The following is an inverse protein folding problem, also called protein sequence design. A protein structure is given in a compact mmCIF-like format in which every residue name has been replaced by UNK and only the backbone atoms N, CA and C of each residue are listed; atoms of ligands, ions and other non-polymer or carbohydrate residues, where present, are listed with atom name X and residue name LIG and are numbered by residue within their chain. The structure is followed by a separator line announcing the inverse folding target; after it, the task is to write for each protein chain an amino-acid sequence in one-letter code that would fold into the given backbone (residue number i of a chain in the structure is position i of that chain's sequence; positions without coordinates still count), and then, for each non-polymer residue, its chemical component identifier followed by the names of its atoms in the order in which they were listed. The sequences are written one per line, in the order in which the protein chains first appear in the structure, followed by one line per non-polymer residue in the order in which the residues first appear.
data_IF_500200213841
#
_entry.id   IF_500200213841
#
_cell.length_a   1.000
_cell.length_b   1.000
_cell.length_c   1.000
_cell.angle_alpha   90.00
_cell.angle_beta   90.00
_cell.angle_gamma   90.00
#
_symmetry.space_group_name_H-M   'P 1'
#
loop_
_entity.id
_entity.type
_entity.pdbx_description
1 polymer ?
#
# COMPACT_ATOMS: atom_id res chain seq x y z
N UNK A 1 -6.02 -17.34 -5.90
CA UNK A 1 -7.30 -17.39 -6.41
C UNK A 1 -7.01 -16.44 -7.68
N UNK A 2 -7.75 -16.03 -8.82
CA UNK A 2 -7.69 -15.03 -9.71
C UNK A 2 -8.35 -13.38 -9.35
N UNK A 3 -8.01 -12.80 -10.03
CA UNK A 3 -8.81 -11.20 -9.59
C UNK A 3 -10.44 -11.30 -9.53
N UNK A 4 -11.15 -12.21 -10.34
CA UNK A 4 -12.59 -12.18 -10.19
C UNK A 4 -12.81 -12.72 -8.61
N UNK A 5 -12.01 -14.30 -8.69
CA UNK A 5 -12.61 -14.73 -7.18
C UNK A 5 -12.00 -13.80 -5.66
N UNK A 6 -10.74 -12.56 -6.22
CA UNK A 6 -10.71 -11.64 -4.92
C UNK A 6 -11.92 -10.94 -4.91
N UNK A 7 -12.34 -10.24 -6.43
CA UNK A 7 -13.58 -9.49 -6.24
C UNK A 7 -14.36 -9.80 -5.81
N UNK A 8 -14.60 -11.14 -5.96
CA UNK A 8 -16.18 -11.98 -5.32
C UNK A 8 -16.30 -11.57 -3.53
N UNK A 9 -14.90 -12.19 -3.27
CA UNK A 9 -14.75 -12.32 -1.55
C UNK A 9 -14.87 -10.75 -0.97
N UNK A 10 -14.47 -10.04 -1.60
CA UNK A 10 -14.19 -8.17 -1.25
C UNK A 10 -15.38 -8.33 -1.08
N UNK A 11 -16.65 -8.69 -2.02
CA UNK A 11 -17.79 -8.12 -2.45
C UNK A 11 -18.73 -8.71 -1.36
N UNK A 12 -18.63 -9.70 -1.13
CA UNK A 12 -19.29 -11.14 -0.16
C UNK A 12 -18.84 -10.24 1.15
N UNK A 13 -17.40 -9.72 1.74
CA UNK A 13 -17.45 -9.35 3.17
C UNK A 13 -17.55 -7.69 3.23
N UNK A 14 -17.98 -7.08 2.03
CA UNK A 14 -18.51 -5.79 2.08
C UNK A 14 -19.72 -6.15 2.52
N UNK A 15 -20.84 -6.80 2.02
CA UNK A 15 -21.98 -7.00 2.07
C UNK A 15 -22.51 -7.91 3.50
N UNK A 16 -21.65 -8.79 4.11
CA UNK A 16 -21.50 -9.10 5.29
C UNK A 16 -21.02 -8.28 6.82
N UNK A 17 -20.57 -7.11 6.54
CA UNK A 17 -20.48 -5.79 7.14
C UNK A 17 -21.27 -4.87 7.13
N UNK A 18 -22.53 -5.05 6.35
CA UNK A 18 -23.18 -3.81 6.08
C UNK A 18 -23.07 -2.95 5.64
N UNK A 19 -21.89 -2.51 4.19
CA UNK A 19 -21.29 -1.14 3.98
C UNK A 19 -21.50 -1.13 2.46
N UNK A 20 -21.75 0.12 2.47
CA UNK A 20 -21.52 0.29 0.71
C UNK A 20 -20.79 -0.21 -0.05
N UNK A 21 -21.65 -0.93 -1.20
CA UNK A 21 -20.67 -1.24 -2.24
C UNK A 21 -19.93 -0.32 -2.96
N UNK A 22 -18.70 -0.65 -3.25
CA UNK A 22 -17.31 -0.02 -3.43
C UNK A 22 -16.75 0.91 -2.47
N UNK A 23 -17.31 0.47 -1.41
CA UNK A 23 -16.61 1.10 -0.29
C UNK A 23 -14.91 0.70 0.34
N UNK A 24 -14.64 -0.31 -0.28
CA UNK A 24 -12.93 -0.83 -0.94
C UNK A 24 -12.58 -0.74 -1.62
N UNK A 25 -11.14 -0.18 -2.20
CA UNK A 25 -10.28 -0.88 -3.21
C UNK A 25 -9.53 -1.67 -3.10
N UNK A 26 -9.64 -2.24 -3.80
CA UNK A 26 -8.48 -3.84 -4.40
C UNK A 26 -7.23 -3.03 -4.72
N UNK A 27 -6.05 -3.02 -3.76
CA UNK A 27 -5.00 -2.47 -5.01
C UNK A 27 -4.11 -4.48 -5.40
N UNK A 28 -3.90 -4.33 -6.29
CA UNK A 28 -3.43 -5.28 -7.28
C UNK A 28 -1.66 -5.71 -6.91
N UNK A 29 -1.62 -5.64 -5.60
CA UNK A 29 0.21 -5.85 -5.62
C UNK A 29 1.09 -6.36 -6.69
N UNK A 30 1.77 -5.67 -7.63
CA UNK A 30 2.30 -6.32 -8.50
C UNK A 30 4.23 -6.08 -8.18
N UNK A 31 4.63 -6.48 -7.13
CA UNK A 31 5.98 -6.02 -6.90
C UNK A 31 6.47 -7.52 -7.31
N UNK A 32 8.29 -7.25 -8.34
CA UNK A 32 8.49 -8.13 -8.60
C UNK A 32 8.24 -9.52 -9.42
N UNK A 33 6.58 -8.88 -10.25
CA UNK A 33 6.10 -9.92 -10.91
C UNK A 33 6.11 -9.48 -12.18
N UNK A 34 6.56 -10.25 -13.22
CA UNK A 34 6.95 -9.94 -14.78
C UNK A 34 5.82 -9.09 -15.55
N UNK A 35 6.20 -8.00 -16.36
CA UNK A 35 5.14 -7.01 -16.75
C UNK A 35 3.69 -7.80 -17.66
N UNK A 36 3.45 -9.24 -18.27
CA UNK A 36 3.05 -10.03 -19.40
C UNK A 36 1.73 -10.34 -18.20
N UNK A 37 2.19 -10.14 -16.97
CA UNK A 37 1.14 -10.50 -15.36
C UNK A 37 0.23 -9.26 -15.00
N UNK A 38 1.39 -7.92 -15.23
CA UNK A 38 0.30 -6.88 -14.69
C UNK A 38 -0.61 -6.64 -15.91
N UNK A 39 0.41 -6.53 -17.39
CA UNK A 39 -0.69 -6.02 -18.33
C UNK A 39 -1.93 -7.15 -18.60
N UNK A 40 -1.92 -8.99 -17.62
CA UNK A 40 -2.78 -9.17 -17.96
C UNK A 40 -4.04 -8.91 -17.35
N UNK A 41 -3.64 -8.64 -15.81
CA UNK A 41 -4.92 -7.90 -14.74
C UNK A 41 -5.12 -6.53 -15.18
N UNK A 42 -4.37 -5.93 -16.38
CA UNK A 42 -4.81 -4.35 -16.80
C UNK A 42 -5.93 -4.58 -17.88
N UNK A 43 -5.61 -5.78 -18.98
CA UNK A 43 -7.01 -6.34 -19.72
C UNK A 43 -7.89 -6.52 -19.32
N UNK A 44 -7.52 -7.21 -17.69
CA UNK A 44 -9.12 -8.08 -16.94
C UNK A 44 -10.01 -6.26 -16.54
N UNK A 45 -8.66 -5.06 -16.72
CA UNK A 45 -10.01 -3.92 -15.98
C UNK A 45 -9.72 -3.46 -15.35
N UNK A 46 -8.74 -3.98 -14.28
CA UNK A 46 -8.05 -3.80 -12.85
C UNK A 46 -7.04 -2.13 -12.96
N UNK A 47 -7.45 -1.42 -12.36
CA UNK A 47 -6.78 0.17 -12.49
C UNK A 47 -5.74 0.41 -11.17
N UNK A 48 -5.51 -0.60 -10.17
CA UNK A 48 -5.09 0.28 -8.80
C UNK A 48 -3.82 -0.72 -7.98
N UNK A 49 -3.00 -0.56 -8.75
CA UNK A 49 -1.95 -1.09 -8.26
C UNK A 49 -1.11 -0.68 -7.19
N UNK A 50 0.08 -1.38 -6.61
CA UNK A 50 0.84 -1.68 -5.34
C UNK A 50 2.20 -1.73 -5.89
N UNK A 51 2.92 -1.08 -5.40
CA UNK A 51 4.24 -1.39 -5.59
C UNK A 51 5.23 -0.72 -4.13
N UNK A 52 6.41 -1.58 -4.35
CA UNK A 52 7.07 -1.76 -3.25
C UNK A 52 7.85 -0.60 -3.10
N UNK A 53 9.00 -0.65 -4.45
CA UNK A 53 10.07 0.07 -4.25
C UNK A 53 9.85 1.31 -5.89
N UNK A 54 9.86 2.29 -5.10
CA UNK A 54 10.04 3.54 -6.10
C UNK A 54 10.81 3.45 -7.55
N UNK A 55 12.34 2.69 -7.97
CA UNK A 55 13.06 2.58 -8.96
C UNK A 55 12.53 1.42 -10.13
N UNK A 56 11.80 0.32 -9.30
CA UNK A 56 11.18 -0.86 -9.82
C UNK A 56 9.91 -0.16 -10.94
N UNK A 57 8.98 0.80 -10.12
CA UNK A 57 8.12 1.79 -10.34
C UNK A 57 8.66 2.38 -11.45
N UNK A 58 8.98 3.16 -11.42
CA UNK A 58 9.99 3.96 -12.46
C UNK A 58 9.66 3.12 -14.10
N UNK A 59 11.30 2.40 -13.77
CA UNK A 59 11.10 1.39 -15.02
C UNK A 59 9.92 1.01 -15.59
N UNK A 60 8.73 0.78 -15.03
CA UNK A 60 7.52 -0.17 -15.57
C UNK A 60 6.29 0.89 -16.05
N UNK A 61 6.12 1.85 -14.80
CA UNK A 61 4.50 2.14 -14.71
C UNK A 61 4.61 3.06 -16.14
N UNK A 62 5.74 4.22 -16.77
CA UNK A 62 5.08 4.67 -17.29
C UNK A 62 5.01 4.06 -18.77
N UNK A 63 5.46 3.14 -18.92
CA UNK A 63 4.50 2.02 -20.10
C UNK A 63 3.60 1.70 -20.11
N UNK A 64 3.19 1.31 -18.85
CA UNK A 64 1.64 0.75 -18.64
C UNK A 64 1.01 2.09 -18.81
N UNK A 65 1.11 2.98 -18.58
CA UNK A 65 0.33 4.56 -17.87
C UNK A 65 -0.19 4.90 -19.24
N UNK A 66 0.68 4.74 -19.90
CA UNK A 66 0.55 5.25 -21.74
C UNK A 66 -0.37 4.44 -22.42
N UNK A 67 -0.57 3.12 -22.30
CA UNK A 67 -1.37 2.35 -23.00
C UNK A 67 -2.68 2.45 -22.05
N UNK A 68 -3.00 2.78 -20.53
CA UNK A 68 -3.61 2.19 -19.51
C UNK A 68 -3.49 3.52 -18.71
N UNK A 69 -4.13 4.84 -19.42
CA UNK A 69 -3.67 6.40 -18.52
C UNK A 69 -4.69 6.64 -17.40
N UNK A 70 -5.59 5.72 -17.29
CA UNK A 70 -6.39 5.55 -16.24
C UNK A 70 -6.06 4.80 -15.16
N UNK A 71 -4.81 4.11 -15.01
CA UNK A 71 -4.02 3.34 -13.91
C UNK A 71 -3.26 3.92 -13.24
N UNK A 72 -3.54 3.88 -11.72
CA UNK A 72 -2.92 4.04 -10.60
C UNK A 72 -1.80 3.24 -10.16
N UNK A 73 -0.89 3.46 -9.29
CA UNK A 73 -0.01 3.15 -8.73
C UNK A 73 0.53 4.00 -7.28
N UNK A 74 0.05 2.94 -6.25
CA UNK A 74 0.61 3.07 -5.11
C UNK A 74 2.22 2.76 -4.51
N UNK A 75 2.52 3.53 -3.53
CA UNK A 75 3.49 3.80 -2.80
C UNK A 75 3.39 2.54 -1.55
N UNK A 76 3.52 1.12 -1.64
CA UNK A 76 3.42 0.50 -0.39
C UNK A 76 4.86 0.41 0.17
N UNK A 77 5.61 0.05 -0.12
CA UNK A 77 7.04 0.00 0.40
C UNK A 77 7.72 1.09 0.77
N UNK A 78 8.96 1.05 2.00
CA UNK A 78 9.35 1.97 2.91
C UNK A 78 9.81 2.81 1.52
N UNK A 79 9.78 4.15 1.92
CA UNK A 79 10.31 5.29 1.09
C UNK A 79 11.69 5.96 1.67
N UNK A 80 13.01 6.07 1.20
CA UNK A 80 13.97 7.14 1.17
C UNK A 80 13.80 8.36 0.88
N UNK A 81 14.25 9.18 1.56
CA UNK A 81 14.14 9.99 1.43
C UNK A 81 14.45 11.12 0.57
N UNK A 82 15.67 10.74 0.09
CA UNK A 82 16.01 11.38 -1.08
C UNK A 82 15.22 10.67 -2.32
N UNK A 83 14.45 9.92 -2.48
CA UNK A 83 13.90 9.44 -3.41
C UNK A 83 12.03 9.79 -3.81
N UNK A 84 11.70 10.81 -2.32
CA UNK A 84 10.46 11.70 -2.11
C UNK A 84 10.33 11.99 -3.77
N UNK A 85 11.02 12.87 -4.55
CA UNK A 85 11.05 13.68 -5.91
C UNK A 85 10.11 12.67 -6.77
N UNK A 86 11.10 11.70 -6.79
CA UNK A 86 10.41 10.54 -8.05
C UNK A 86 9.41 9.77 -7.55
N UNK A 87 9.21 9.47 -6.30
CA UNK A 87 8.11 9.46 -6.03
C UNK A 87 6.56 9.65 -6.35
N UNK A 88 6.75 11.59 -5.77
CA UNK A 88 5.73 12.31 -6.62
C UNK A 88 5.49 12.10 -8.35
N UNK A 89 6.68 11.85 -8.81
CA UNK A 89 6.35 11.82 -10.23
C UNK A 89 5.75 9.99 -10.86
N UNK A 90 5.96 9.36 -9.75
CA UNK A 90 5.33 8.24 -10.57
C UNK A 90 3.88 7.65 -9.77
N UNK A 91 4.05 7.66 -8.35
CA UNK A 91 2.38 6.90 -7.43
C UNK A 91 1.65 8.06 -7.76
N UNK A 92 0.41 7.76 -7.56
CA UNK A 92 -0.68 8.42 -7.36
C UNK A 92 -1.37 8.54 -5.65
N UNK A 93 -0.87 7.35 -5.27
CA UNK A 93 -1.00 7.70 -3.38
C UNK A 93 0.77 6.87 -3.11
N UNK A 94 0.65 7.27 -1.70
CA UNK A 94 1.87 6.87 -0.81
C UNK A 94 1.17 6.42 0.92
N UNK A 95 1.77 5.02 0.76
CA UNK A 95 0.82 4.31 1.76
C UNK A 95 2.09 4.53 3.40
N UNK A 96 3.34 4.80 3.27
CA UNK A 96 4.64 4.60 4.32
C UNK A 96 5.26 6.26 4.88
N UNK A 97 3.66 6.66 5.02
CA UNK A 97 4.45 8.12 5.95
C UNK A 97 4.96 7.76 7.07
N UNK A 98 5.99 7.44 7.46
CA UNK A 98 6.36 6.80 8.51
C UNK A 98 7.11 7.66 9.73
N UNK A 99 8.00 8.79 9.57
CA UNK A 99 8.74 9.99 10.01
C UNK A 99 8.69 11.50 9.91
N UNK A 100 9.28 12.45 10.55
CA UNK A 100 8.91 13.71 10.66
C UNK A 100 9.65 14.01 9.23
N UNK A 101 11.03 13.68 9.25
CA UNK A 101 11.72 13.55 8.38
C UNK A 101 11.17 13.76 6.94
N UNK A 102 10.30 12.59 6.53
CA UNK A 102 9.71 12.27 5.73
C UNK A 102 8.75 13.80 5.09
N UNK A 103 7.98 13.48 6.17
CA UNK A 103 6.69 14.61 6.23
C UNK A 103 7.31 15.77 5.40
N UNK A 104 8.23 16.43 5.89
CA UNK A 104 9.20 17.90 5.57
C UNK A 104 9.87 17.22 4.20
N UNK A 105 9.93 16.43 3.86
CA UNK A 105 10.10 16.57 2.24
C UNK A 105 9.57 16.14 1.57
N UNK A 106 7.75 16.11 2.29
CA UNK A 106 6.46 16.21 1.12
C UNK A 106 6.30 17.37 1.36
N UNK A 107 6.03 18.14 2.53
CA UNK A 107 5.67 19.35 2.31
C UNK A 107 6.73 20.30 1.61
N UNK A 108 8.11 20.13 1.65
CA UNK A 108 8.66 20.95 1.03
C UNK A 108 8.84 20.72 -1.04
N UNK A 109 8.58 19.87 -1.31
CA UNK A 109 7.86 19.24 -2.41
C UNK A 109 6.95 19.39 -2.81
N UNK A 110 5.73 19.34 -2.30
CA UNK A 110 4.57 20.11 -2.45
C UNK A 110 4.56 21.13 -2.58
N UNK A 111 5.21 22.25 -2.03
CA UNK A 111 5.17 24.22 -2.01
C UNK A 111 6.22 24.11 -3.35
N UNK A 112 7.01 23.29 -3.95
CA UNK A 112 7.82 23.33 -5.51
C UNK A 112 6.83 23.14 -6.53
N UNK A 113 6.13 21.71 -6.20
CA UNK A 113 5.29 21.25 -7.64
C UNK A 113 3.74 21.19 -7.50
N UNK A 114 3.39 22.54 -6.63
CA UNK A 114 2.14 22.69 -6.04
C UNK A 114 0.88 21.44 -6.47
N UNK A 115 1.26 20.72 -6.12
CA UNK A 115 0.58 19.31 -5.59
C UNK A 115 1.36 18.29 -4.92
N UNK A 116 0.26 17.52 -3.66
CA UNK A 116 1.00 16.07 -3.33
C UNK A 116 0.10 15.17 -3.55
N UNK A 117 0.79 13.81 -3.80
CA UNK A 117 -0.45 12.70 -3.48
C UNK A 117 -1.14 12.50 -2.52
N UNK A 118 -2.24 11.92 -2.13
CA UNK A 118 -2.43 11.51 -0.84
C UNK A 118 -1.44 10.61 -0.17
N UNK A 119 -1.80 11.00 1.24
CA UNK A 119 -0.53 9.87 1.78
C UNK A 119 -1.27 9.75 3.49
N UNK A 120 -0.90 8.02 3.23
CA UNK A 120 -1.54 7.38 4.27
C UNK A 120 0.18 7.05 5.51
N UNK A 121 -0.43 7.40 6.70
CA UNK A 121 0.68 7.08 8.02
C UNK A 121 0.81 6.02 8.16
N UNK A 122 1.94 5.10 7.63
CA UNK A 122 2.23 3.68 8.25
C UNK A 122 2.69 3.89 9.97
N UNK A 123 1.63 2.83 10.13
CA UNK A 123 1.30 2.66 11.89
C UNK A 123 1.70 1.40 12.74
N UNK A 124 3.22 1.23 12.99
CA UNK A 124 3.83 -0.24 13.39
C UNK A 124 2.79 -0.95 14.72
N UNK A 125 1.86 -1.36 14.39
CA UNK A 125 0.68 -1.34 15.28
C UNK A 125 1.23 -2.58 16.69
N UNK A 126 2.53 -3.34 16.26
CA UNK A 126 2.89 -4.34 16.93
C UNK A 126 4.11 -3.74 17.80
N UNK A 127 4.46 -2.23 17.80
CA UNK A 127 5.58 -1.98 18.48
C UNK A 127 6.93 -2.55 17.66
N UNK A 128 7.28 -3.45 16.52
CA UNK A 128 8.45 -4.29 16.57
C UNK A 128 9.52 -3.31 15.90
N UNK A 129 11.24 -3.26 16.80
CA UNK A 129 12.05 -2.22 16.24
C UNK A 129 12.44 -2.25 15.12
N UNK A 130 11.93 -3.72 14.34
CA UNK A 130 12.60 -3.77 13.05
C UNK A 130 11.80 -3.34 11.97
N UNK A 131 10.54 -2.89 11.94
CA UNK A 131 9.61 -2.32 11.48
C UNK A 131 8.93 -0.86 11.22
N UNK A 132 9.17 -0.59 10.17
CA UNK A 132 8.60 1.03 9.53
C UNK A 132 7.61 1.34 10.17
N UNK A 133 7.37 2.69 10.48
CA UNK A 133 5.92 3.18 11.11
C UNK A 133 5.88 3.73 12.47
N UNK A 134 5.05 4.83 12.92
CA UNK A 134 4.68 5.44 13.93
C UNK A 134 4.47 4.52 15.17
N UNK A 135 4.37 4.79 15.92
CA UNK A 135 4.57 3.77 17.05
C UNK A 135 2.98 4.87 17.81
N UNK A 136 2.34 3.56 17.89
CA UNK A 136 0.24 3.94 18.25
C UNK A 136 0.48 5.15 18.80
N UNK A 137 0.98 5.64 19.89
CA UNK A 137 1.08 6.13 21.20
C UNK A 137 1.38 8.04 20.33
N UNK A 138 2.28 8.07 19.59
CA UNK A 138 2.78 8.98 18.70
C UNK A 138 1.63 9.46 17.24
N UNK A 139 0.94 8.33 17.26
CA UNK A 139 0.24 8.98 16.14
C UNK A 139 -0.55 10.24 16.25
N UNK A 140 -1.22 10.69 16.83
CA UNK A 140 -1.99 11.70 17.11
C UNK A 140 -1.00 12.44 17.24
N UNK A 141 -0.33 13.12 17.63
CA UNK A 141 1.20 14.00 17.88
C UNK A 141 1.86 14.31 16.06
N UNK A 142 1.92 13.42 15.52
CA UNK A 142 2.26 12.91 14.04
C UNK A 142 1.49 13.69 13.27
N UNK A 143 -0.01 13.21 13.92
CA UNK A 143 -1.42 13.82 12.81
C UNK A 143 -1.39 14.98 12.68
N UNK A 144 -0.93 15.72 14.04
CA UNK A 144 -1.20 16.88 14.08
C UNK A 144 -0.17 17.83 13.83
N UNK A 145 1.26 17.03 13.38
CA UNK A 145 2.50 17.61 12.57
C UNK A 145 2.36 17.60 11.38
N UNK A 146 1.50 16.92 10.44
CA UNK A 146 1.15 16.97 8.96
C UNK A 146 0.04 17.77 9.27
N UNK A 147 -0.98 17.88 9.39
CA UNK A 147 -1.83 18.88 9.31
C UNK A 147 -1.44 20.74 9.05
N UNK A 148 -0.51 20.44 10.25
CA UNK A 148 0.61 21.57 10.13
C UNK A 148 1.22 22.40 8.89
N UNK A 149 2.04 21.27 8.44
CA UNK A 149 2.42 20.86 7.22
C UNK A 149 1.41 21.24 5.91
N UNK A 150 0.27 21.24 5.92
CA UNK A 150 -1.10 20.93 5.17
C UNK A 150 -0.47 19.90 4.21
N UNK A 151 -0.12 18.53 4.42
CA UNK A 151 -0.31 17.49 3.97
C UNK A 151 -1.44 16.52 3.74
N UNK A 152 -1.84 15.88 2.47
CA UNK A 152 -3.21 15.58 2.33
C UNK A 152 -3.33 14.43 3.03
N UNK A 153 -3.51 13.92 4.01
CA UNK A 153 -3.72 12.59 5.01
C UNK A 153 -4.91 12.18 5.21
N UNK A 154 -4.58 11.12 4.32
CA UNK A 154 -6.14 10.43 3.66
C UNK A 154 -6.38 9.35 4.78
N UNK A 155 -5.57 8.96 5.38
CA UNK A 155 -5.73 7.37 6.23
C UNK A 155 -3.89 7.10 7.37
N UNK A 156 -4.67 6.12 7.63
CA UNK A 156 -3.61 4.90 8.61
C UNK A 156 -3.16 3.94 7.51
N UNK A 157 -2.25 3.68 7.95
CA UNK A 157 -1.84 2.15 7.27
C UNK A 157 -1.20 1.22 7.82
N UNK A 158 -1.43 0.07 8.32
CA UNK A 158 -0.40 -0.98 8.97
C UNK A 158 -0.20 -2.05 8.08
N UNK A 159 0.64 -2.97 8.84
CA UNK A 159 1.12 -4.51 8.61
C UNK A 159 1.27 -5.00 9.86
N UNK A 160 0.26 -5.50 10.33
CA UNK A 160 0.24 -6.45 11.63
C UNK A 160 1.34 -7.48 11.71
N UNK A 161 2.10 -7.80 12.93
CA UNK A 161 3.01 -8.83 13.32
C UNK A 161 2.39 -10.15 12.37
N UNK A 162 3.14 -11.01 11.95
CA UNK A 162 2.98 -12.41 11.18
C UNK A 162 2.70 -13.46 12.60
N UNK A 163 3.05 -13.50 13.72
CA UNK A 163 2.95 -14.12 14.86
C UNK A 163 1.48 -13.70 15.81
N UNK A 164 0.99 -12.69 15.68
CA UNK A 164 -0.09 -12.47 16.57
C UNK A 164 -1.26 -12.18 16.12
N UNK A 165 -2.54 -12.23 16.35
CA UNK A 165 -3.62 -12.07 15.87
C UNK A 165 -4.19 -10.55 15.18
N UNK A 166 -4.45 -10.76 13.91
CA UNK A 166 -4.75 -9.48 12.75
C UNK A 166 -5.70 -8.33 13.39
N UNK A 167 -6.76 -9.07 13.78
CA UNK A 167 -7.95 -8.66 13.88
C UNK A 167 -7.53 -7.18 15.61
N UNK A 168 -6.71 -7.63 16.27
CA UNK A 168 -6.20 -6.59 16.74
C UNK A 168 -5.56 -5.86 16.87
N UNK A 169 -4.82 -5.44 15.64
CA UNK A 169 -3.97 -4.25 15.02
C UNK A 169 -4.74 -3.81 14.26
N UNK A 170 -6.06 -4.52 13.29
CA UNK A 170 -7.57 -4.03 12.73
C UNK A 170 -8.41 -2.89 13.43
N UNK A 171 -8.46 -3.24 14.92
CA UNK A 171 -9.45 -2.94 15.53
C UNK A 171 -8.34 -1.75 16.16
N UNK A 172 -6.77 -1.66 16.48
CA UNK A 172 -6.31 -0.82 17.12
C UNK A 172 -6.62 0.50 15.85
N UNK A 173 -6.15 -0.06 14.51
CA UNK A 173 -5.70 1.14 13.39
C UNK A 173 -6.91 1.68 13.39
N UNK A 174 -8.14 1.27 13.19
CA UNK A 174 -9.50 2.03 13.41
C UNK A 174 -9.84 2.69 14.75
N UNK A 175 -9.92 2.58 15.76
CA UNK A 175 -9.99 3.37 16.38
C UNK A 175 -8.79 4.51 16.30
N UNK A 176 -7.35 4.29 16.14
CA UNK A 176 -6.58 5.91 15.97
C UNK A 176 -7.16 6.71 15.17
N UNK A 177 -7.32 5.87 14.07
CA UNK A 177 -8.11 6.91 12.94
C UNK A 177 -9.02 7.72 13.19
N UNK A 178 -10.26 6.96 13.83
CA UNK A 178 -11.50 7.45 14.12
C UNK A 178 -10.88 8.55 15.43
N UNK A 179 -10.17 8.45 16.14
CA UNK A 179 -9.90 10.19 17.09
C UNK A 179 -8.75 10.71 16.07
N UNK A 180 -8.48 10.64 15.06
CA UNK A 180 -7.95 11.45 14.19
C UNK A 180 -8.74 12.15 12.96
N UNK A 181 -10.24 11.70 13.24
CA UNK A 181 -10.54 12.23 12.29
C UNK A 181 -10.36 11.51 10.75
N UNK A 182 -9.40 10.45 10.37
CA UNK A 182 -9.44 9.92 9.44
C UNK A 182 -10.05 8.66 8.46
N UNK A 183 -10.80 8.95 7.65
CA UNK A 183 -11.88 8.21 7.11
C UNK A 183 -11.21 6.84 6.04
N UNK A 184 -9.92 6.94 6.11
CA UNK A 184 -9.37 5.32 4.86
C UNK A 184 -8.38 4.72 6.14
N UNK A 185 -8.39 3.76 5.53
CA UNK A 185 -7.50 2.50 6.59
C UNK A 185 -7.09 1.48 5.51
N UNK A 186 -6.07 1.63 5.27
CA UNK A 186 -5.10 0.06 4.12
C UNK A 186 -4.66 -0.35 4.71
N UNK A 187 -5.22 -1.84 5.21
CA UNK A 187 -4.86 -2.90 6.05
C UNK A 187 -5.62 -4.50 5.70
N UNK A 188 -4.89 -5.27 5.45
CA UNK A 188 -5.45 -6.71 5.42
C UNK A 188 -4.43 -6.75 3.71
N UNK A 189 -4.07 -8.35 4.13
CA UNK A 189 -3.24 -8.69 2.81
C UNK A 189 -4.34 -9.80 2.10
N UNK A 190 -3.23 -10.95 1.28
CA UNK A 190 -3.75 -12.20 0.95
C UNK A 190 -4.59 -13.55 1.68
N UNK A 191 -4.30 -13.12 3.36
CA UNK A 191 -4.31 -14.19 4.28
C UNK A 191 -5.88 -13.57 4.99
N UNK A 192 -6.06 -11.87 5.15
CA UNK A 192 -6.28 -11.23 6.26
C UNK A 192 -7.46 -10.34 5.42
N UNK A 193 -7.27 -10.23 4.30
CA UNK A 193 -8.43 -8.75 3.89
C UNK A 193 -9.48 -9.19 4.01
N UNK A 194 -10.44 -10.55 4.18
CA UNK A 194 -11.70 -10.72 4.56
C UNK A 194 -11.82 -9.99 5.84
N UNK A 195 -10.85 -10.42 6.98
CA UNK A 195 -10.90 -9.94 8.26
C UNK A 195 -10.97 -8.17 8.30
N UNK A 196 -9.86 -7.61 7.64
CA UNK A 196 -9.66 -6.76 7.74
C UNK A 196 -10.70 -5.14 6.88
N UNK A 197 -11.55 -6.29 6.25
CA UNK A 197 -13.00 -5.38 5.92
C UNK A 197 -13.71 -5.10 6.81
N UNK A 198 -14.29 -6.58 7.92
CA UNK A 198 -15.12 -6.24 8.84
C UNK A 198 -14.50 -5.36 9.63
N UNK A 199 -12.98 -4.96 9.69
CA UNK A 199 -12.83 -3.97 10.62
C UNK A 199 -12.44 -2.36 10.59
N UNK A 200 -13.10 -2.40 9.14
CA UNK A 200 -13.28 -0.90 8.42
C UNK A 200 -12.05 -0.37 7.57
N UNK A 201 -11.39 -1.66 6.86
CA UNK A 201 -10.62 -1.47 6.10
C UNK A 201 -11.33 -1.03 4.63
N UNK A 202 -10.71 0.63 4.47
CA UNK A 202 -11.13 0.72 2.94
C UNK A 202 -10.04 0.36 1.59
N UNK A 203 -9.10 0.18 1.90
CA UNK A 203 -8.16 -0.08 1.01
C UNK A 203 -7.39 -1.78 1.43
N UNK A 204 -7.40 -2.84 0.51
CA UNK A 204 -6.61 -4.01 0.61
C UNK A 204 -5.67 -4.51 0.15
N UNK A 205 -5.06 -4.95 0.29
CA UNK A 205 -3.31 -5.20 -0.62
C UNK A 205 -3.12 -6.54 -0.72
N UNK A 206 -3.28 -7.28 -2.37
CA UNK A 206 -3.44 -8.26 -2.44
C UNK A 206 -2.73 -8.32 -3.46
N UNK A 207 -1.91 -9.39 -3.43
CA UNK A 207 -0.62 -9.86 -4.10
C UNK A 207 -0.79 -11.18 -4.80
N UNK A 208 -0.07 -12.09 -3.92
CA UNK A 208 0.25 -13.44 -4.23
C UNK A 208 -1.46 -14.28 -4.70
N UNK A 209 -2.35 -13.71 -4.27
CA UNK A 209 -3.72 -14.26 -4.48
C UNK A 209 -4.15 -14.33 -5.96
N UNK A 210 -3.52 -13.18 -6.29
CA UNK A 210 -4.17 -12.48 -7.96
C UNK A 210 -3.19 -13.32 -8.92
N UNK A 211 -1.63 -12.40 -9.07
CA UNK A 211 -0.39 -13.04 -9.26
C UNK A 211 0.03 -14.19 -9.67
N UNK A 212 -0.29 -14.95 -8.38
CA UNK A 212 0.41 -15.98 -8.12
C UNK A 212 1.40 -15.74 -7.31
N UNK A 213 2.61 -17.14 -6.92
CA UNK A 213 4.03 -17.00 -6.77
C UNK A 213 4.37 -16.50 -7.76
N UNK A 214 5.97 -15.63 -6.38
CA UNK A 214 7.27 -14.91 -7.28
C UNK A 214 7.52 -16.04 -8.07
N UNK A 215 8.68 -15.70 -9.55
CA UNK A 215 9.19 -16.11 -9.86
C UNK A 215 10.28 -15.84 -9.09
N UNK A 216 11.23 -16.53 -8.55
CA UNK A 216 12.59 -16.48 -7.85
C UNK A 216 13.53 -16.23 -9.52
N UNK A 217 14.11 -15.60 -9.30
CA UNK A 217 15.24 -15.53 -10.52
C UNK A 217 16.11 -16.36 -9.95
N UNK A 218 16.32 -17.13 -11.02
CA UNK A 218 17.48 -17.87 -10.61
C UNK A 218 18.83 -17.50 -9.97
N UNK A 219 19.01 -18.09 -8.94
CA UNK A 219 20.44 -17.95 -8.02
C UNK A 219 21.87 -17.77 -8.75
N UNK A 220 22.33 -16.70 -9.57
CA UNK A 220 23.71 -17.08 -10.14
C UNK A 220 24.68 -17.74 -10.22
N UNK A 221 24.86 -18.01 -8.69
CA UNK A 221 25.77 -18.77 -7.81
C UNK A 221 25.62 -20.11 -7.73
N UNK A 222 24.33 -20.53 -8.39
CA UNK A 222 24.32 -22.08 -8.85
C UNK A 222 24.78 -22.63 -10.16
N UNK A 223 24.95 -21.70 -10.63
CA UNK A 223 25.32 -22.23 -12.12
C UNK A 223 26.76 -22.55 -12.24
N UNK A 224 27.59 -22.72 -11.06
CA UNK A 224 29.11 -23.27 -11.73
C UNK A 224 29.44 -24.66 -10.71
N UNK A 225 28.52 -25.69 -10.49
CA UNK A 225 28.78 -27.05 -9.94
C UNK A 225 28.33 -28.21 -10.94
N UNK A 226 27.98 -27.51 -12.21
CA UNK A 226 27.99 -29.01 -13.14
C UNK A 226 28.69 -28.69 -14.24
N UNK A 227 29.90 -28.65 -14.23
CA UNK A 227 31.39 -28.74 -15.10
C UNK A 227 32.35 -29.42 -14.31
N UNK A 228 32.31 -30.62 -14.06
CA UNK A 228 33.25 -31.29 -13.79
C UNK A 228 33.57 -33.14 -13.60
#
# INVERSE_FOLDING_TARGET
MSLSQVSSVISEAIAASDRPIGSVELIAVSKVQPNERVLEVLRQGHRVFGENRVQEAEGKWPSFKAEFPDAKVHLLGPLQSNKTRLAFEVFDCVHTLDRPKLANSFARLTQELGHCPPLFMQVNTGNEIQKAGIAPESVDGFVAECRLLDLPLAGLMCIPPVDEEASLHFALLAKLAKRNDLAQLSMGMSGDFAKAISFGATHVRVGSAIFGERISEPDPSRSNEQST
#
